data_IF_199340346100
#
_entry.id   IF_199340346100
#
_cell.length_a   1.000
_cell.length_b   1.000
_cell.length_c   1.000
_cell.angle_alpha   90.00
_cell.angle_beta   90.00
_cell.angle_gamma   90.00
#
_symmetry.space_group_name_H-M   'P 1'
#
loop_
_entity.id
_entity.type
_entity.pdbx_description
1 polymer ?
#
# COMPACT_ATOMS: atom_id res chain seq x y z
N UNK A 1 19.73 13.07 13.89
CA UNK A 1 18.98 14.38 13.98
C UNK A 1 17.98 14.50 13.01
N UNK A 2 17.18 14.73 13.72
CA UNK A 2 15.83 14.91 12.91
C UNK A 2 15.59 16.41 11.95
N UNK A 3 14.94 16.03 10.63
CA UNK A 3 14.83 17.11 10.01
C UNK A 3 12.72 17.63 9.73
N UNK A 4 12.56 18.45 10.34
CA UNK A 4 11.10 18.60 10.48
C UNK A 4 11.07 19.24 9.23
N UNK A 5 10.20 19.49 8.24
CA UNK A 5 9.37 19.94 7.09
C UNK A 5 7.95 20.31 7.13
N UNK A 6 7.18 21.15 7.16
CA UNK A 6 6.06 21.48 7.25
C UNK A 6 5.26 21.42 5.44
N UNK A 7 4.22 21.21 5.64
CA UNK A 7 2.92 20.98 4.22
C UNK A 7 2.44 21.74 4.84
N UNK A 8 1.19 22.60 3.62
CA UNK A 8 0.28 23.14 4.04
C UNK A 8 -0.65 23.66 3.29
N UNK A 9 -1.80 23.61 2.80
CA UNK A 9 -2.63 23.66 1.33
C UNK A 9 -2.41 24.87 0.83
N UNK A 10 -2.31 25.90 1.99
CA UNK A 10 -1.88 27.63 1.74
C UNK A 10 -0.35 27.82 1.53
N UNK A 11 0.65 27.22 1.19
CA UNK A 11 1.98 26.80 1.54
C UNK A 11 2.04 27.31 0.36
N UNK A 12 3.75 27.20 0.05
CA UNK A 12 4.66 27.49 -1.19
C UNK A 12 5.37 26.88 -1.45
N UNK A 13 5.52 26.39 -2.55
CA UNK A 13 7.00 25.63 -2.75
C UNK A 13 7.71 26.18 -3.29
N UNK A 14 7.93 27.63 -3.50
CA UNK A 14 9.19 28.56 -2.72
C UNK A 14 9.71 28.75 -1.65
N UNK A 15 9.21 28.30 -0.83
CA UNK A 15 9.47 28.27 0.73
C UNK A 15 10.15 27.17 1.25
N UNK A 16 10.86 26.99 1.90
CA UNK A 16 11.80 26.40 3.07
C UNK A 16 11.38 25.17 3.72
N UNK A 17 9.85 25.28 3.53
CA UNK A 17 9.60 24.03 4.65
C UNK A 17 10.21 23.90 6.05
N UNK A 18 11.05 25.06 6.72
CA UNK A 18 11.59 24.43 8.07
C UNK A 18 10.46 25.24 9.17
N UNK A 19 9.55 26.07 8.61
CA UNK A 19 8.48 26.55 9.38
C UNK A 19 6.94 26.59 9.50
N UNK A 20 6.08 26.19 10.08
CA UNK A 20 4.40 26.47 9.99
C UNK A 20 4.41 28.03 8.15
N UNK A 21 4.96 28.59 8.76
CA UNK A 21 4.83 30.01 7.99
C UNK A 21 5.38 29.97 6.73
N UNK A 22 6.48 28.92 6.62
CA UNK A 22 7.26 28.65 4.95
C UNK A 22 6.92 27.23 4.50
N UNK A 23 6.27 26.76 4.66
CA UNK A 23 4.91 25.56 4.54
C UNK A 23 5.55 25.32 2.88
N UNK A 24 5.82 23.93 2.29
CA UNK A 24 5.68 23.58 1.14
C UNK A 24 4.06 23.87 1.05
N UNK A 25 3.68 23.82 -0.21
CA UNK A 25 2.49 23.71 -0.78
C UNK A 25 2.24 22.11 -1.06
N UNK A 26 2.98 21.62 -2.04
CA UNK A 26 2.91 20.18 -2.59
C UNK A 26 4.03 19.30 -1.90
N UNK A 27 3.59 17.83 -1.70
CA UNK A 27 4.35 16.79 -1.20
C UNK A 27 5.38 16.31 -1.62
N UNK A 28 5.37 16.15 -2.92
CA UNK A 28 6.83 15.86 -4.01
C UNK A 28 7.81 16.82 -3.35
N UNK A 29 7.32 18.35 -3.19
CA UNK A 29 8.48 19.25 -2.92
C UNK A 29 8.88 18.86 -1.59
N UNK A 30 8.39 18.79 -1.01
CA UNK A 30 8.63 18.46 0.52
C UNK A 30 9.80 17.09 0.92
N UNK A 31 9.16 16.12 -0.10
CA UNK A 31 9.78 14.54 -0.38
C UNK A 31 11.28 15.32 -0.58
N UNK A 32 11.27 16.06 -1.71
CA UNK A 32 12.82 15.82 -2.31
C UNK A 32 13.61 17.03 -1.60
N UNK A 33 12.97 18.10 -1.12
CA UNK A 33 13.80 18.64 -0.21
C UNK A 33 14.19 17.81 0.83
N UNK A 34 13.65 17.23 1.43
CA UNK A 34 13.99 16.19 2.39
C UNK A 34 15.01 15.06 2.23
N UNK A 35 15.26 14.49 1.36
CA UNK A 35 16.11 13.78 0.32
C UNK A 35 17.55 14.31 -0.01
N UNK A 36 17.53 15.69 -0.19
CA UNK A 36 18.68 16.30 -0.65
C UNK A 36 19.33 16.85 0.58
N UNK A 37 18.27 17.13 1.85
CA UNK A 37 18.94 17.54 3.03
C UNK A 37 19.75 16.12 3.71
N UNK A 38 18.88 15.55 3.80
CA UNK A 38 19.87 14.13 4.19
C UNK A 38 20.79 13.93 3.45
N UNK A 39 20.85 13.59 2.02
CA UNK A 39 22.17 13.51 1.32
C UNK A 39 23.28 14.16 2.21
N UNK A 40 22.96 15.99 2.27
CA UNK A 40 24.34 16.57 2.85
C UNK A 40 24.36 16.19 4.06
N UNK A 41 23.73 16.10 5.22
CA UNK A 41 23.63 16.44 6.36
C UNK A 41 23.97 15.19 7.01
N UNK A 42 23.30 13.80 6.50
CA UNK A 42 23.31 12.39 6.95
C UNK A 42 22.49 12.59 8.55
N UNK A 43 21.20 13.20 8.04
CA UNK A 43 20.27 13.24 8.73
C UNK A 43 19.18 11.80 8.59
N UNK A 44 19.09 11.13 9.52
CA UNK A 44 18.23 10.01 9.87
C UNK A 44 16.91 9.82 9.71
N UNK A 45 16.03 11.12 10.06
CA UNK A 45 15.07 11.62 9.80
C UNK A 45 14.16 12.50 9.26
N UNK A 46 13.89 12.07 8.51
CA UNK A 46 12.93 13.55 7.50
C UNK A 46 11.66 12.59 8.27
N UNK A 47 10.74 14.37 8.75
CA UNK A 47 9.87 14.70 9.19
C UNK A 47 8.52 15.49 8.53
N UNK A 48 8.08 14.95 7.71
CA UNK A 48 6.78 16.01 7.39
C UNK A 48 5.76 16.31 7.89
N UNK A 49 5.43 17.29 8.31
CA UNK A 49 4.10 17.29 9.04
C UNK A 49 3.09 18.11 8.42
N UNK A 50 2.01 17.23 8.02
CA UNK A 50 0.97 17.97 7.36
C UNK A 50 -0.13 18.59 8.11
N UNK A 51 -0.32 19.66 7.65
CA UNK A 51 -0.73 20.73 8.41
C UNK A 51 -2.64 20.40 7.76
N UNK A 52 -3.70 20.34 8.81
CA UNK A 52 -4.97 19.94 7.92
C UNK A 52 -5.51 21.01 7.07
N UNK A 53 -5.90 19.95 6.10
CA UNK A 53 -6.30 21.34 5.17
C UNK A 53 -6.55 19.98 3.94
N UNK A 54 -7.14 20.39 2.60
CA UNK A 54 -7.24 20.03 1.32
C UNK A 54 -6.47 20.24 0.06
N UNK A 55 -6.09 19.25 -0.25
CA UNK A 55 -4.71 18.81 -1.12
C UNK A 55 -5.39 18.39 -2.20
N UNK A 56 -5.55 18.87 -3.20
CA UNK A 56 -6.05 18.88 -4.54
C UNK A 56 -4.99 18.43 -5.50
N UNK A 57 -5.41 16.97 -5.92
CA UNK A 57 -4.63 16.71 -7.45
C UNK A 57 -3.23 16.27 -7.18
N UNK A 58 -2.70 16.30 -6.40
CA UNK A 58 -1.15 15.99 -5.76
C UNK A 58 -0.99 14.71 -6.22
N UNK A 59 0.34 14.35 -6.71
CA UNK A 59 0.96 12.81 -7.33
C UNK A 59 2.46 13.15 -6.66
N UNK A 60 2.89 12.15 -5.91
CA UNK A 60 4.44 12.24 -5.39
C UNK A 60 4.96 10.54 -5.63
N UNK A 61 6.12 10.99 -6.23
CA UNK A 61 6.97 9.62 -7.03
C UNK A 61 8.34 9.49 -6.52
N UNK A 62 8.63 9.14 -5.75
CA UNK A 62 10.30 8.84 -4.93
C UNK A 62 10.56 7.58 -4.71
N UNK A 63 12.10 7.65 -5.01
CA UNK A 63 12.64 6.10 -4.73
C UNK A 63 12.64 6.35 -3.44
N UNK A 64 13.26 5.04 -2.76
CA UNK A 64 13.92 5.02 -1.88
C UNK A 64 14.75 5.94 -1.20
N UNK A 65 14.33 6.28 0.53
CA UNK A 65 14.90 7.21 1.08
C UNK A 65 16.49 6.95 0.92
N UNK A 66 17.46 8.26 1.28
CA UNK A 66 18.69 7.63 1.42
C UNK A 66 19.18 7.19 2.77
N UNK A 67 20.57 5.99 2.47
CA UNK A 67 20.58 5.47 2.99
C UNK A 67 20.83 5.50 4.36
N UNK A 68 19.86 4.56 5.49
CA UNK A 68 19.96 5.06 7.27
C UNK A 68 18.64 6.10 7.29
N UNK A 69 17.83 6.49 6.58
CA UNK A 69 16.90 7.67 6.59
C UNK A 69 15.97 6.96 6.71
N UNK A 70 14.89 7.55 7.57
CA UNK A 70 13.58 7.44 7.52
C UNK A 70 12.76 8.40 7.06
N UNK A 71 11.82 8.34 6.41
CA UNK A 71 10.97 9.22 5.47
C UNK A 71 9.42 8.96 6.42
N UNK A 72 8.94 9.92 7.38
CA UNK A 72 7.49 9.67 7.87
C UNK A 72 6.87 11.14 7.77
N UNK A 73 5.69 10.88 6.90
CA UNK A 73 4.91 11.48 6.46
C UNK A 73 3.36 11.16 7.31
N UNK A 74 3.08 12.51 8.08
CA UNK A 74 1.90 12.37 9.39
C UNK A 74 1.17 13.34 9.40
N UNK A 75 0.07 13.60 9.91
CA UNK A 75 -0.77 14.61 10.18
C UNK A 75 -0.01 15.53 10.98
N UNK A 76 0.07 16.78 10.99
CA UNK A 76 0.51 17.32 11.99
C UNK A 76 -0.32 17.55 13.33
N UNK A 77 -1.24 17.43 13.72
CA UNK A 77 -2.48 16.98 14.61
C UNK A 77 -2.81 15.97 14.31
N UNK A 78 -2.43 15.02 15.70
CA UNK A 78 -3.43 13.70 16.15
C UNK A 78 -4.77 13.65 16.32
N UNK A 79 -5.49 15.47 17.11
CA UNK A 79 -6.75 14.79 17.49
C UNK A 79 -7.62 15.77 16.70
N UNK A 80 -7.60 16.34 15.32
CA UNK A 80 -8.17 17.33 14.34
C UNK A 80 -8.58 16.49 13.30
N UNK A 81 -9.36 17.44 12.73
CA UNK A 81 -9.38 16.44 11.27
C UNK A 81 -8.31 16.33 10.21
N UNK A 82 -8.32 15.12 10.32
CA UNK A 82 -6.85 14.30 9.15
C UNK A 82 -6.86 15.23 8.05
N UNK A 83 -5.45 15.62 7.75
CA UNK A 83 -5.38 16.11 6.48
C UNK A 83 -5.95 14.95 5.27
N UNK A 84 -6.31 15.77 3.97
CA UNK A 84 -7.34 15.46 3.29
C UNK A 84 -5.98 15.68 1.77
N UNK A 85 -5.55 14.44 1.08
CA UNK A 85 -5.46 14.24 -0.17
C UNK A 85 -6.32 14.02 -0.89
N UNK A 86 -6.68 14.82 -1.85
CA UNK A 86 -7.93 14.51 -2.85
C UNK A 86 -7.88 14.71 -4.15
N UNK A 87 -7.64 13.10 -5.03
CA UNK A 87 -7.21 12.94 -6.57
C UNK A 87 -7.96 13.91 -7.48
N UNK A 88 -9.12 14.63 -7.11
CA UNK A 88 -10.00 15.02 -7.70
C UNK A 88 -10.80 14.35 -8.85
N UNK A 89 -10.77 13.07 -8.72
CA UNK A 89 -11.71 12.10 -9.49
C UNK A 89 -10.91 11.62 -10.97
N UNK A 90 -9.35 12.68 -11.26
CA UNK A 90 -8.49 12.78 -12.32
C UNK A 90 -7.59 11.94 -11.79
N UNK A 91 -6.73 11.96 -10.62
CA UNK A 91 -5.36 11.92 -10.65
C UNK A 91 -5.44 9.90 -10.22
N UNK A 92 -3.71 9.72 -10.67
CA UNK A 92 -3.99 7.94 -10.83
C UNK A 92 -3.61 7.75 -9.57
N UNK A 93 -2.44 7.57 -9.20
CA UNK A 93 -1.75 7.08 -7.90
C UNK A 93 -1.10 8.74 -6.68
N UNK A 94 -1.66 8.27 -5.49
CA UNK A 94 -1.36 9.65 -4.84
C UNK A 94 0.13 9.26 -4.27
N UNK A 95 0.60 8.30 -4.04
CA UNK A 95 1.72 8.52 -3.72
C UNK A 95 2.36 6.45 -4.34
N UNK A 96 3.55 6.81 -5.18
CA UNK A 96 4.55 5.94 -5.36
C UNK A 96 5.97 5.83 -5.10
N UNK A 97 6.38 4.58 -4.83
CA UNK A 97 7.67 4.62 -4.26
C UNK A 97 8.65 3.55 -4.67
N UNK A 98 9.21 3.68 -5.68
CA UNK A 98 10.32 2.87 -6.69
C UNK A 98 11.62 2.39 -5.81
N UNK A 99 12.03 1.38 -6.78
CA UNK A 99 12.90 0.86 -6.84
C UNK A 99 13.57 -0.19 -5.75
N UNK A 100 14.79 -0.40 -5.20
CA UNK A 100 15.24 -1.37 -3.94
C UNK A 100 15.23 0.12 -3.15
N UNK A 101 14.47 -0.93 -1.47
CA UNK A 101 15.03 -0.53 -0.59
C UNK A 101 16.37 -0.03 -0.26
N UNK A 102 16.81 1.59 0.21
CA UNK A 102 18.71 1.58 0.61
C UNK A 102 18.83 0.67 1.77
N UNK A 103 20.37 0.50 2.51
CA UNK A 103 20.31 -0.34 3.47
C UNK A 103 20.42 0.85 4.84
N UNK A 104 19.01 0.02 5.69
CA UNK A 104 18.65 0.79 6.89
C UNK A 104 17.49 1.76 6.65
N UNK A 105 16.67 2.21 5.67
CA UNK A 105 16.38 2.79 4.77
C UNK A 105 14.45 3.03 5.41
N UNK A 106 14.11 3.78 5.86
CA UNK A 106 12.19 3.21 5.73
C UNK A 106 10.95 4.33 5.75
N UNK A 107 9.83 4.21 5.90
CA UNK A 107 8.99 5.30 5.02
C UNK A 107 7.52 4.73 6.04
N UNK A 108 7.24 5.51 6.50
CA UNK A 108 5.83 5.87 7.38
C UNK A 108 4.46 6.63 7.16
N UNK A 109 3.83 6.25 6.63
CA UNK A 109 2.43 7.15 6.07
C UNK A 109 1.60 6.69 7.75
N UNK A 110 1.57 8.47 8.03
CA UNK A 110 0.38 8.12 9.18
C UNK A 110 -1.04 9.51 9.39
N UNK A 111 -2.20 8.93 9.90
CA UNK A 111 -2.93 9.76 10.15
C UNK A 111 -3.77 10.89 8.92
N UNK A 112 -3.50 10.23 8.26
CA UNK A 112 -3.87 11.07 6.62
C UNK A 112 -4.92 10.42 6.18
N UNK A 113 -5.92 11.49 5.18
CA UNK A 113 -6.89 10.59 4.58
C UNK A 113 -6.80 10.86 3.00
N UNK A 114 -6.64 9.81 2.45
CA UNK A 114 -6.74 9.45 0.78
C UNK A 114 -7.87 9.44 0.15
N UNK A 115 -8.07 10.12 -0.75
CA UNK A 115 -9.45 10.08 -1.20
C UNK A 115 -9.56 10.23 -2.62
N UNK A 116 -10.32 9.95 -3.62
CA UNK A 116 -10.70 10.30 -4.99
C UNK A 116 -9.60 10.10 -5.78
N UNK A 117 -8.90 9.28 -5.40
CA UNK A 117 -7.94 8.63 -6.68
C UNK A 117 -8.13 7.58 -7.37
N UNK A 118 -7.27 6.94 -8.48
CA UNK A 118 -7.21 5.44 -9.10
C UNK A 118 -6.71 4.10 -8.26
N UNK A 119 -5.48 4.71 -7.56
CA UNK A 119 -4.57 4.05 -6.84
C UNK A 119 -4.47 5.01 -5.36
N UNK A 120 -3.95 4.59 -4.16
CA UNK A 120 -3.51 5.20 -3.25
C UNK A 120 -1.95 5.30 -3.04
N UNK A 121 -2.02 4.28 -3.09
CA UNK A 121 -0.23 3.96 -2.60
C UNK A 121 0.34 2.63 -3.51
N UNK A 122 1.18 2.87 -4.13
CA UNK A 122 2.45 1.70 -4.95
C UNK A 122 3.79 1.68 -4.40
N UNK A 123 3.82 0.69 -3.49
CA UNK A 123 5.15 0.21 -3.84
C UNK A 123 5.61 -0.48 -4.62
N UNK A 124 6.31 -0.33 -5.19
CA UNK A 124 6.75 -0.68 -6.78
C UNK A 124 8.72 -1.17 -6.50
N UNK A 125 8.65 -1.91 -5.91
CA UNK A 125 10.19 -2.90 -6.34
C UNK A 125 10.11 -3.33 -7.85
N UNK A 126 10.63 -4.58 -7.97
CA UNK A 126 10.92 -5.00 -9.34
C UNK A 126 10.12 -5.91 -9.27
N UNK A 127 9.02 -6.31 -10.11
CA UNK A 127 8.63 -7.84 -10.20
C UNK A 127 9.38 -9.10 -10.72
N UNK A 128 10.33 -8.60 -11.65
CA UNK A 128 11.50 -9.50 -12.26
C UNK A 128 12.61 -9.72 -11.86
N UNK A 129 12.94 -9.03 -11.06
CA UNK A 129 14.20 -8.78 -10.04
C UNK A 129 13.97 -8.81 -8.75
N UNK A 130 13.95 -10.37 -8.59
CA UNK A 130 13.46 -10.29 -6.60
C UNK A 130 14.42 -9.99 -5.60
N UNK A 131 15.75 -9.47 -6.25
CA UNK A 131 16.57 -8.62 -5.12
C UNK A 131 15.92 -7.28 -5.26
N UNK A 132 15.66 -6.71 -5.81
CA UNK A 132 15.03 -5.30 -6.21
C UNK A 132 13.56 -5.36 -5.76
N UNK A 133 13.79 -5.40 -4.11
CA UNK A 133 12.84 -5.42 -3.27
C UNK A 133 12.36 -3.90 -2.47
N UNK A 134 11.55 -3.46 -2.08
CA UNK A 134 11.39 -2.37 -0.92
C UNK A 134 10.99 -3.61 0.01
N UNK A 135 11.29 -2.56 1.49
CA UNK A 135 11.02 -3.08 2.69
C UNK A 135 10.56 -2.12 3.44
N UNK A 136 10.63 -2.50 5.16
CA UNK A 136 10.32 -1.20 5.89
C UNK A 136 9.33 -0.23 6.01
N UNK A 137 8.14 -0.17 4.72
CA UNK A 137 6.80 0.97 5.12
C UNK A 137 6.41 0.07 6.10
N UNK A 138 5.66 1.19 7.21
CA UNK A 138 4.37 1.72 7.66
C UNK A 138 3.46 2.26 7.20
N UNK A 139 1.95 1.89 7.09
CA UNK A 139 1.09 2.49 6.75
C UNK A 139 0.04 2.46 8.28
N UNK A 140 -0.34 3.55 8.58
CA UNK A 140 -0.59 3.55 10.04
C UNK A 140 -1.88 4.51 10.22
N UNK A 141 -2.87 3.89 10.97
CA UNK A 141 -4.08 5.31 10.90
C UNK A 141 -4.83 6.42 10.06
N UNK A 142 -4.94 5.51 8.62
CA UNK A 142 -4.98 6.13 7.39
C UNK A 142 -6.35 5.89 7.04
N UNK A 143 -6.88 7.30 6.63
CA UNK A 143 -8.36 6.78 5.81
C UNK A 143 -7.89 6.80 4.30
N UNK A 144 -8.68 5.32 3.55
CA UNK A 144 -8.39 5.54 2.12
C UNK A 144 -10.60 5.31 1.63
N UNK A 145 -10.09 6.76 1.31
CA UNK A 145 -11.89 6.81 0.73
C UNK A 145 -12.43 6.71 -1.18
N UNK A 146 -13.10 6.24 -1.35
CA UNK A 146 -13.59 6.51 -2.72
C UNK A 146 -12.61 6.13 -3.62
N UNK A 147 -11.66 4.89 -3.59
CA UNK A 147 -10.55 4.72 -4.69
C UNK A 147 -11.42 3.61 -5.49
N UNK A 148 -10.77 3.18 -6.76
CA UNK A 148 -10.63 2.90 -8.52
C UNK A 148 -11.84 3.78 -9.08
N UNK A 149 -12.70 3.49 -10.22
CA UNK A 149 -12.73 4.04 -10.87
C UNK A 149 -14.20 4.92 -10.28
N UNK A 150 -15.02 4.20 -9.24
CA UNK A 150 -15.77 5.13 -8.16
C UNK A 150 -15.29 6.79 -8.22
N UNK A 151 -14.04 6.85 -7.84
CA UNK A 151 -13.31 7.93 -7.98
C UNK A 151 -13.25 8.62 -9.19
N UNK A 152 -12.59 7.83 -10.46
CA UNK A 152 -12.27 8.05 -11.64
C UNK A 152 -13.02 7.29 -12.98
N UNK A 153 -14.25 7.79 -12.69
CA UNK A 153 -15.35 7.18 -13.92
C UNK A 153 -14.85 6.38 -15.51
N UNK A 154 -13.84 7.70 -15.80
CA UNK A 154 -13.51 7.52 -17.17
C UNK A 154 -11.99 6.81 -17.19
N UNK A 155 -11.64 6.35 -16.71
CA UNK A 155 -10.64 5.72 -15.95
C UNK A 155 -9.97 4.44 -16.25
N UNK A 156 -9.26 3.54 -16.48
CA UNK A 156 -9.32 1.94 -17.04
C UNK A 156 -9.47 1.42 -15.17
N UNK A 157 -9.77 0.21 -14.97
CA UNK A 157 -10.27 -0.34 -13.59
C UNK A 157 -8.90 -0.27 -12.86
N UNK A 158 -9.10 0.34 -11.97
CA UNK A 158 -7.67 0.12 -11.17
C UNK A 158 -7.55 -1.70 -10.57
N UNK A 159 -6.85 -1.76 -9.84
CA UNK A 159 -6.10 -3.14 -9.98
C UNK A 159 -6.30 -3.21 -7.52
N UNK A 160 -5.91 -1.72 -6.82
CA UNK A 160 -5.60 -1.80 -5.81
C UNK A 160 -5.58 -0.30 -5.58
N UNK A 161 -6.29 -0.39 -4.23
CA UNK A 161 -5.91 1.26 -3.19
C UNK A 161 -4.18 1.33 -2.48
N UNK A 162 -3.91 0.30 -2.12
CA UNK A 162 -2.64 0.10 -1.63
C UNK A 162 -2.12 -1.33 -2.76
N UNK A 163 -0.79 -0.87 -3.15
CA UNK A 163 -0.06 -2.27 -4.16
C UNK A 163 1.17 -2.69 -3.89
N UNK A 164 1.48 -3.69 -3.63
CA UNK A 164 2.87 -3.62 -2.77
C UNK A 164 3.48 -4.83 -4.43
N UNK A 165 4.32 -4.49 -4.87
CA UNK A 165 5.44 -5.06 -6.13
C UNK A 165 6.39 -5.43 -5.43
N UNK A 166 6.46 -6.74 -5.31
CA UNK A 166 8.31 -7.39 -5.01
C UNK A 166 8.58 -6.03 -3.66
N UNK A 167 7.56 -6.15 -2.56
CA UNK A 167 7.46 -5.56 -1.59
C UNK A 167 7.06 -6.31 -0.08
N UNK A 168 8.39 -6.29 0.60
CA UNK A 168 8.10 -7.51 1.86
C UNK A 168 8.40 -6.89 3.03
N UNK A 169 7.68 -7.46 4.63
CA UNK A 169 8.13 -6.91 5.72
C UNK A 169 7.73 -5.20 5.77
N UNK A 170 6.62 -5.15 5.58
CA UNK A 170 5.60 -3.99 5.78
C UNK A 170 4.62 -3.83 6.09
N UNK A 171 4.45 -3.05 7.08
CA UNK A 171 3.21 -3.62 8.21
C UNK A 171 2.11 -2.07 7.54
N UNK A 172 0.86 -3.11 7.65
CA UNK A 172 -0.34 -1.89 7.46
C UNK A 172 -1.47 -2.35 8.31
N UNK A 173 -1.78 -1.47 9.28
CA UNK A 173 -2.27 -1.43 10.48
C UNK A 173 -2.93 -0.17 10.87
N UNK A 174 -4.11 -0.51 11.59
CA UNK A 174 -4.86 0.75 12.01
C UNK A 174 -6.02 1.53 10.78
N UNK A 175 -5.97 0.95 9.87
CA UNK A 175 -6.25 1.96 8.46
C UNK A 175 -7.98 1.53 8.48
N UNK A 176 -8.43 2.59 8.18
CA UNK A 176 -9.77 2.38 7.13
C UNK A 176 -9.94 2.42 5.53
N UNK A 177 -10.47 1.62 5.14
CA UNK A 177 -10.85 1.21 4.00
C UNK A 177 -12.29 1.34 3.51
N UNK A 178 -12.73 2.15 2.67
CA UNK A 178 -14.30 2.66 2.34
C UNK A 178 -14.51 3.45 0.92
N UNK A 179 -15.34 2.43 0.45
CA UNK A 179 -15.44 2.42 -1.00
C UNK A 179 -14.80 2.45 -1.70
N UNK A 180 -14.05 0.91 -2.03
CA UNK A 180 -12.75 0.85 -2.64
C UNK A 180 -13.62 0.25 -3.84
N UNK A 181 -14.02 0.84 -4.80
CA UNK A 181 -14.92 0.00 -5.83
C UNK A 181 -14.51 0.69 -7.45
N UNK A 182 -14.99 -0.66 -8.83
CA UNK A 182 -14.39 -0.37 -9.79
C UNK A 182 -16.04 -0.11 -10.14
N UNK A 183 -16.47 0.55 -11.10
CA UNK A 183 -17.39 0.10 -11.90
C UNK A 183 -17.52 -1.14 -12.71
N UNK A 184 -16.40 -1.35 -13.63
CA UNK A 184 -16.04 -2.25 -14.24
C UNK A 184 -14.88 -3.13 -13.66
N UNK A 185 -15.03 -4.53 -14.27
CA UNK A 185 -14.29 -5.50 -13.67
C UNK A 185 -13.97 -5.75 -12.09
N UNK A 186 -14.87 -5.51 -11.23
CA UNK A 186 -15.04 -5.27 -9.99
C UNK A 186 -13.82 -6.25 -9.35
N UNK A 187 -14.06 -7.49 -9.56
CA UNK A 187 -13.47 -8.38 -9.21
C UNK A 187 -11.48 -8.50 -9.49
N UNK A 188 -11.44 -7.47 -9.61
CA UNK A 188 -10.04 -6.51 -10.12
C UNK A 188 -9.40 -5.87 -9.04
N UNK A 189 -10.02 -5.42 -8.43
CA UNK A 189 -9.91 -4.54 -7.76
C UNK A 189 -9.96 -4.84 -6.42
N UNK A 190 -8.86 -4.53 -5.49
CA UNK A 190 -8.05 -4.95 -3.68
C UNK A 190 -8.05 -3.77 -3.29
N UNK A 191 -8.69 -3.92 -1.95
CA UNK A 191 -8.23 -3.07 -0.58
C UNK A 191 -6.27 -2.58 -0.89
N UNK A 192 -5.92 -3.68 -0.48
CA UNK A 192 -4.94 -4.10 -0.41
C UNK A 192 -4.32 -5.53 -1.39
N UNK A 193 -3.41 -5.13 -2.56
CA UNK A 193 -2.97 -6.28 -3.39
C UNK A 193 -1.45 -6.56 -3.25
N UNK A 194 -1.09 -7.78 -3.09
CA UNK A 194 0.58 -8.36 -2.78
C UNK A 194 0.70 -9.01 -3.93
N UNK A 195 1.49 -8.59 -4.91
CA UNK A 195 2.03 -9.26 -6.16
C UNK A 195 3.43 -9.48 -6.18
N UNK A 196 4.06 -10.61 -7.05
CA UNK A 196 5.56 -10.65 -7.02
C UNK A 196 6.38 -10.53 -6.48
N UNK A 197 6.75 -11.58 -5.21
CA UNK A 197 7.88 -11.39 -4.11
C UNK A 197 7.24 -10.46 -2.78
N UNK A 198 5.84 -10.37 -3.06
CA UNK A 198 5.34 -9.57 -1.75
C UNK A 198 5.32 -10.57 -0.33
N UNK A 199 6.65 -10.83 0.46
CA UNK A 199 6.41 -11.47 1.49
C UNK A 199 6.62 -10.95 2.60
N UNK A 200 6.20 -12.07 3.55
CA UNK A 200 6.22 -11.40 5.14
C UNK A 200 5.88 -10.22 5.50
N UNK A 201 4.58 -9.16 5.12
CA UNK A 201 4.21 -8.22 5.13
C UNK A 201 2.85 -8.50 6.48
N UNK A 202 2.69 -7.49 7.37
CA UNK A 202 1.69 -7.83 8.45
C UNK A 202 0.52 -6.97 7.26
N UNK A 203 -1.04 -7.25 7.77
CA UNK A 203 -2.07 -6.53 7.52
C UNK A 203 -2.55 -6.89 8.43
N UNK A 204 -2.89 -5.36 9.71
CA UNK A 204 -3.32 -6.07 11.18
C UNK A 204 -4.98 -4.67 11.02
N UNK A 205 -5.42 -5.22 12.26
CA UNK A 205 -6.44 -4.28 12.84
C UNK A 205 -6.98 -2.86 12.10
N UNK A 206 -7.64 -3.31 10.46
CA UNK A 206 -8.20 -2.44 9.63
C UNK A 206 -9.69 -3.39 9.42
N UNK A 207 -10.13 -2.16 9.18
CA UNK A 207 -11.51 -1.98 8.68
C UNK A 207 -11.54 -1.90 7.34
N UNK A 208 -12.34 -2.43 6.60
CA UNK A 208 -13.17 -2.58 5.55
C UNK A 208 -14.27 -2.33 5.14
N UNK A 209 -14.93 -1.36 4.55
CA UNK A 209 -16.60 -1.22 4.17
C UNK A 209 -16.90 -0.95 2.81
N UNK A 210 -17.85 -1.73 1.81
CA UNK A 210 -18.02 -1.33 0.70
C UNK A 210 -17.26 -1.75 0.14
N UNK A 211 -16.54 -3.05 -0.50
CA UNK A 211 -15.43 -3.10 -1.58
C UNK A 211 -16.07 -4.28 -2.56
N UNK A 212 -16.04 -3.84 -3.32
CA UNK A 212 -16.33 -4.78 -4.52
C UNK A 212 -15.00 -5.86 -5.41
N UNK A 213 -14.16 -5.72 -5.09
CA UNK A 213 -13.36 -7.40 -5.45
C UNK A 213 -12.97 -7.81 -3.67
N UNK A 214 -12.00 -9.09 -3.49
CA UNK A 214 -11.74 -9.10 -2.49
C UNK A 214 -10.74 -8.49 -2.12
N UNK A 215 -11.12 -7.33 -0.71
CA UNK A 215 -10.33 -6.88 0.17
C UNK A 215 -9.19 -6.94 0.12
N UNK A 216 -8.17 -7.73 -0.28
CA UNK A 216 -6.37 -8.90 0.01
C UNK A 216 -6.70 -9.73 -0.79
N UNK A 217 -5.76 -9.48 -1.76
CA UNK A 217 -5.56 -10.32 -2.71
C UNK A 217 -4.10 -10.73 -2.55
N UNK A 218 -3.56 -11.84 -2.69
CA UNK A 218 -2.42 -12.34 -2.67
C UNK A 218 -1.85 -13.23 -3.85
N UNK A 219 -0.26 -12.69 -4.60
CA UNK A 219 -0.04 -13.33 -5.94
C UNK A 219 1.12 -13.47 -5.66
N UNK A 220 1.53 -14.01 -7.33
CA UNK A 220 2.84 -14.77 -7.69
C UNK A 220 4.05 -14.80 -6.35
N UNK A 221 4.26 -15.67 -5.82
CA UNK A 221 5.27 -15.88 -5.38
C UNK A 221 5.54 -15.46 -3.60
N UNK A 222 4.28 -14.49 -3.32
CA UNK A 222 4.39 -13.65 -2.38
C UNK A 222 3.61 -14.09 -0.90
N UNK A 223 5.11 -14.57 0.12
CA UNK A 223 4.63 -15.25 0.82
C UNK A 223 5.14 -14.81 2.18
N UNK A 224 4.16 -16.16 3.12
CA UNK A 224 4.66 -15.95 4.49
C UNK A 224 3.81 -14.68 4.89
N UNK A 225 3.07 -13.85 4.97
CA UNK A 225 2.20 -13.07 5.02
C UNK A 225 0.90 -12.97 5.76
N UNK A 226 1.00 -11.93 7.17
CA UNK A 226 -0.08 -11.87 7.93
C UNK A 226 -0.86 -11.16 7.77
N UNK A 227 -2.23 -11.65 7.72
CA UNK A 227 -3.47 -10.93 8.22
C UNK A 227 -4.40 -11.10 9.15
N UNK A 228 -4.39 -10.57 10.39
CA UNK A 228 -5.13 -10.91 11.68
C UNK A 228 -5.91 -9.48 12.15
N UNK A 229 -6.83 -9.82 12.55
CA UNK A 229 -7.97 -8.65 13.47
C UNK A 229 -8.43 -7.76 12.59
N UNK A 230 -8.64 -8.46 11.26
CA UNK A 230 -9.24 -7.03 10.31
C UNK A 230 -10.73 -7.43 10.32
N UNK A 231 -11.72 -5.88 9.87
CA UNK A 231 -12.69 -6.58 10.20
C UNK A 231 -13.68 -6.17 8.45
N UNK A 232 -14.05 -6.07 7.76
CA UNK A 232 -14.63 -6.65 6.54
C UNK A 232 -16.33 -6.45 6.59
N UNK A 233 -16.85 -5.69 6.10
CA UNK A 233 -18.23 -5.63 6.00
C UNK A 233 -18.92 -4.69 4.76
N UNK A 234 -19.79 -5.35 3.91
CA UNK A 234 -20.30 -4.82 2.44
C UNK A 234 -19.26 -5.70 1.59
N UNK A 235 -18.49 -6.58 1.86
CA UNK A 235 -17.65 -7.06 0.80
C UNK A 235 -18.93 -7.84 -0.36
N UNK A 236 -18.91 -6.88 -1.64
CA UNK A 236 -19.15 -7.94 -2.49
C UNK A 236 -19.00 -9.03 -3.22
N UNK A 237 -17.54 -9.05 -3.26
CA UNK A 237 -16.84 -10.51 -4.01
C UNK A 237 -17.07 -11.56 -2.85
N UNK A 238 -17.07 -12.76 -3.73
CA UNK A 238 -17.49 -14.26 -2.22
C UNK A 238 -15.86 -14.81 -1.84
N UNK A 239 -14.99 -13.80 -1.49
CA UNK A 239 -14.05 -14.35 -1.06
C UNK A 239 -12.91 -12.56 -0.35
N UNK A 240 -12.81 -12.48 0.89
CA UNK A 240 -12.30 -11.83 1.86
C UNK A 240 -10.40 -11.63 1.24
N UNK A 241 -9.86 -12.55 1.47
CA UNK A 241 -8.73 -13.42 0.89
C UNK A 241 -8.76 -14.04 -0.22
N UNK A 242 -7.44 -13.67 -1.43
CA UNK A 242 -7.46 -13.95 -2.64
C UNK A 242 -6.21 -14.55 -3.18
N UNK A 243 -5.79 -15.87 -2.99
CA UNK A 243 -4.64 -16.14 -3.78
C UNK A 243 -4.77 -16.84 -4.65
N UNK A 244 -4.25 -16.44 -5.85
CA UNK A 244 -3.68 -16.22 -7.42
C UNK A 244 -2.81 -15.96 -8.09
N UNK A 245 -2.05 -17.16 -9.18
CA UNK A 245 -1.45 -16.79 -10.05
C UNK A 245 -1.00 -17.32 -11.68
N UNK A 246 -0.83 -16.65 -12.15
CA UNK A 246 -0.65 -16.71 -13.95
C UNK A 246 -0.20 -18.11 -14.16
N UNK A 247 -0.93 -18.96 -14.50
CA UNK A 247 -0.57 -20.07 -14.79
C UNK A 247 -0.12 -20.11 -16.62
N UNK A 248 1.01 -19.64 -16.99
CA UNK A 248 1.15 -18.95 -18.22
C UNK A 248 0.90 -20.79 -19.02
N UNK A 249 1.30 -21.70 -18.84
CA UNK A 249 1.06 -22.93 -19.26
C UNK A 249 -0.73 -23.37 -19.88
N UNK A 250 -1.87 -22.59 -18.73
CA UNK A 250 -2.90 -22.14 -19.11
C UNK A 250 -3.67 -21.22 -19.79
N UNK A 251 -2.77 -20.24 -19.45
CA UNK A 251 -3.08 -19.10 -19.79
C UNK A 251 -2.45 -18.47 -20.67
N UNK A 252 -2.31 -18.21 -21.91
CA UNK A 252 -1.74 -17.05 -22.81
C UNK A 252 -1.68 -15.61 -22.31
N UNK A 253 -2.55 -15.40 -21.44
CA UNK A 253 -2.48 -13.51 -21.34
C UNK A 253 -1.68 -13.54 -20.03
N UNK A 254 -1.09 -14.74 -19.36
CA UNK A 254 0.37 -14.28 -18.83
C UNK A 254 1.24 -13.33 -19.00
N UNK A 255 1.48 -12.18 -18.50
CA UNK A 255 2.27 -11.40 -18.80
C UNK A 255 3.71 -11.00 -18.59
N UNK A 256 3.93 -11.87 -17.49
CA UNK A 256 5.48 -12.31 -16.92
C UNK A 256 5.85 -13.39 -17.66
N UNK A 257 6.72 -13.38 -18.08
CA UNK A 257 7.94 -14.00 -18.74
C UNK A 257 8.27 -15.54 -18.32
N UNK A 258 8.71 -15.16 -17.19
CA UNK A 258 9.24 -16.31 -16.46
C UNK A 258 7.92 -17.37 -15.51
N UNK A 259 6.21 -16.74 -16.09
CA UNK A 259 5.10 -17.23 -15.40
C UNK A 259 5.07 -16.64 -14.03
N UNK A 260 4.30 -17.15 -13.48
CA UNK A 260 4.13 -16.88 -11.56
C UNK A 260 3.56 -18.18 -11.09
N UNK A 261 4.33 -18.41 -10.40
CA UNK A 261 3.90 -19.36 -8.70
C UNK A 261 3.12 -18.71 -7.92
N UNK A 262 2.74 -20.42 -7.33
CA UNK A 262 1.42 -20.04 -6.20
C UNK A 262 2.20 -19.19 -5.12
N UNK A 263 1.58 -18.79 -3.78
CA UNK A 263 1.80 -18.17 -2.47
C UNK A 263 1.68 -19.37 -1.81
N UNK A 264 2.66 -19.49 -0.24
CA UNK A 264 3.01 -20.56 0.65
C UNK A 264 2.80 -19.23 1.89
N UNK A 265 2.44 -20.35 2.69
CA UNK A 265 2.63 -19.94 4.27
C UNK A 265 1.97 -18.40 4.42
N UNK A 266 0.99 -17.90 3.88
CA UNK A 266 0.42 -17.14 4.68
C UNK A 266 -0.97 -17.20 5.52
N UNK A 267 -0.88 -16.50 6.42
CA UNK A 267 -1.80 -16.64 7.58
C UNK A 267 -2.98 -15.78 7.83
N UNK A 268 -4.02 -16.36 7.90
CA UNK A 268 -5.36 -15.25 8.19
C UNK A 268 -6.31 -16.22 9.50
N UNK A 269 -6.37 -14.90 10.60
CA UNK A 269 -6.71 -15.32 12.04
C UNK A 269 -7.26 -13.80 12.48
N UNK A 270 -8.27 -14.13 13.43
CA UNK A 270 -9.08 -13.55 14.12
C UNK A 270 -9.76 -12.26 13.32
N UNK A 271 -9.74 -12.54 11.95
CA UNK A 271 -10.50 -11.47 10.85
C UNK A 271 -12.16 -12.06 11.36
N UNK A 272 -12.26 -10.44 11.34
CA UNK A 272 -14.58 -10.31 11.40
C UNK A 272 -14.89 -10.16 10.30
N UNK A 273 -15.78 -11.42 9.72
CA UNK A 273 -16.52 -10.94 8.26
C UNK A 273 -18.07 -10.80 8.46
N UNK A 274 -18.80 -9.81 8.21
CA UNK A 274 -20.09 -9.43 8.61
C UNK A 274 -20.70 -8.62 7.80
N UNK A 275 -22.11 -8.87 7.03
CA UNK A 275 -22.65 -8.27 5.85
C UNK A 275 -22.28 -8.09 5.15
N UNK A 276 -21.62 -9.31 4.74
CA UNK A 276 -20.53 -9.26 3.20
C UNK A 276 -21.30 -10.39 2.40
N UNK A 277 -20.97 -10.28 1.18
CA UNK A 277 -21.57 -11.77 0.36
C UNK A 277 -21.46 -12.94 1.55
N UNK A 278 -22.24 -13.98 1.35
CA UNK A 278 -22.67 -15.29 2.25
C UNK A 278 -21.49 -16.14 2.01
N UNK A 279 -20.72 -16.26 0.33
CA UNK A 279 -19.57 -16.84 0.70
C UNK A 279 -18.27 -16.71 1.53
N UNK A 280 -18.12 -15.27 1.15
CA UNK A 280 -17.29 -15.05 1.82
C UNK A 280 -17.02 -14.71 3.29
N UNK A 281 -18.39 -14.54 4.21
CA UNK A 281 -18.80 -15.46 5.40
C UNK A 281 -18.19 -16.70 5.71
N UNK A 282 -19.26 -17.57 4.99
CA UNK A 282 -18.78 -18.82 5.55
C UNK A 282 -17.46 -19.41 4.77
N UNK A 283 -16.87 -19.00 4.24
CA UNK A 283 -15.35 -19.33 3.51
C UNK A 283 -14.64 -18.17 3.43
N UNK A 284 -13.86 -17.43 4.12
CA UNK A 284 -13.49 -16.05 3.40
C UNK A 284 -11.71 -16.21 2.82
N UNK A 285 -11.88 -17.25 2.34
CA UNK A 285 -10.36 -17.68 1.60
C UNK A 285 -10.91 -18.48 0.49
N UNK A 286 -10.34 -18.02 -0.83
CA UNK A 286 -10.73 -18.53 -1.94
C UNK A 286 -9.04 -18.62 -2.94
N UNK A 287 -8.86 -19.94 -2.96
CA UNK A 287 -7.74 -20.01 -3.92
C UNK A 287 -7.93 -19.97 -5.37
N UNK A 288 -6.88 -19.49 -6.14
CA UNK A 288 -8.09 -20.12 -7.53
C UNK A 288 -6.97 -21.03 -8.25
N UNK A 289 -5.88 -21.22 -8.22
CA UNK A 289 -5.52 -22.29 -9.10
C UNK A 289 -4.46 -23.09 -7.31
N UNK A 290 -5.21 -24.21 -7.18
CA UNK A 290 -4.03 -25.15 -6.20
C UNK A 290 -3.42 -25.74 -6.86
N UNK A 291 -2.85 -26.03 -8.01
CA UNK A 291 -2.11 -26.84 -8.60
C UNK A 291 -0.68 -26.05 -8.59
N UNK A 292 0.58 -26.77 -8.19
CA UNK A 292 1.31 -26.54 -8.16
C UNK A 292 2.65 -26.85 -9.55
N UNK A 293 2.55 -25.76 -10.63
CA UNK A 293 3.49 -25.74 -11.39
C UNK A 293 5.00 -26.07 -11.63
N UNK A 294 5.30 -26.95 -12.28
CA UNK A 294 6.98 -27.49 -12.16
C UNK A 294 7.56 -26.17 -12.31
N UNK A 295 8.79 -26.31 -11.78
CA UNK A 295 9.47 -24.91 -11.24
C UNK A 295 9.27 -24.24 -9.95
N UNK A 296 8.21 -24.61 -9.64
CA UNK A 296 7.92 -23.99 -8.44
C UNK A 296 7.88 -24.40 -7.28
N UNK A 297 8.58 -23.61 -5.68
CA UNK A 297 8.81 -24.46 -4.74
C UNK A 297 8.87 -23.36 -3.14
N UNK A 298 7.81 -24.30 -3.02
CA UNK A 298 8.02 -23.86 -1.45
C UNK A 298 9.08 -23.38 -0.70
N UNK A 299 8.59 -22.11 -0.01
CA UNK A 299 10.13 -21.62 0.53
C UNK A 299 10.81 -22.82 1.66
N UNK A 300 11.89 -22.71 1.88
CA UNK A 300 12.15 -23.72 2.92
C UNK A 300 11.85 -23.28 3.90
N UNK A 301 11.01 -24.40 5.15
CA UNK A 301 10.25 -23.99 6.06
C UNK A 301 11.37 -23.70 7.12
N UNK A 302 12.84 -23.69 7.02
CA UNK A 302 13.64 -23.26 7.55
C UNK A 302 13.72 -21.46 7.39
N UNK A 303 13.69 -21.16 6.92
CA UNK A 303 13.26 -19.48 6.83
C UNK A 303 12.64 -18.65 7.59
N UNK A 304 12.46 -19.00 8.99
CA UNK A 304 12.69 -18.01 10.46
C UNK A 304 11.21 -17.08 9.99
N UNK A 305 10.44 -17.81 11.27
CA UNK A 305 9.45 -16.99 11.50
C UNK A 305 9.82 -15.12 12.33
N UNK A 306 8.97 -14.42 11.54
CA UNK A 306 9.69 -13.16 12.15
C UNK A 306 8.96 -13.42 13.68
N UNK A 307 9.42 -13.37 14.17
CA UNK A 307 8.92 -13.13 16.03
C UNK A 307 8.21 -11.60 15.88
N UNK A 308 7.16 -11.81 16.29
CA UNK A 308 6.04 -10.82 16.44
C UNK A 308 7.18 -9.63 17.68
N UNK A 309 6.78 -8.32 16.56
CA UNK A 309 7.69 -7.21 17.82
C UNK A 309 6.91 -7.43 19.68
N UNK A 310 7.44 -7.28 20.47
CA UNK A 310 7.36 -7.12 21.54
C UNK A 310 7.57 -5.27 21.42
#
# INVERSE_FOLDING_TARGET
MSQVLHLSPAGSDQHDGRKPDQAFASLQRAVDAGYEASRKTGNSHILILVAQGRYKGQTTIADSPPAGTHLEIRAASPTGTAPTFDGTGTAGTWFVLKGATKKGARVTFRGLDIRNYRTAISLNGNRDNVNTFLTGTTIEDMTFDTIGQVAAPKSPPSTAAIRLVNARQNSIRNNRFVNIRNFKSCGNLHAIYLAHHASGNVIEDNDFENTCGSPIRIRDSSNNNIASNNTFRQADYPAIFDEWYCDRSKNPRCTKQSGECPSWGNIYSGNTVERSHAKAMSRPVLVHAPQIRAGCAAPDAAGRRPQAPR
#
